data_IF_464724598941
#
_entry.id   IF_464724598941
#
_cell.length_a   1.000
_cell.length_b   1.000
_cell.length_c   1.000
_cell.angle_alpha   90.00
_cell.angle_beta   90.00
_cell.angle_gamma   90.00
#
_symmetry.space_group_name_H-M   'P 1'
#
loop_
_entity.id
_entity.type
_entity.pdbx_description
1 polymer ?
#
# COMPACT_ATOMS: atom_id res chain seq x y z
N UNK A 1 -58.65 -65.31 6.51
CA UNK A 1 -57.25 -65.41 5.81
C UNK A 1 -56.54 -64.68 4.90
N UNK A 2 -55.46 -64.25 5.60
CA UNK A 2 -54.68 -62.16 5.45
C UNK A 2 -53.94 -62.29 3.98
N UNK A 3 -54.56 -61.54 2.96
CA UNK A 3 -54.08 -60.76 2.16
C UNK A 3 -52.81 -60.71 2.42
N UNK A 4 -51.95 -60.79 1.29
CA UNK A 4 -50.25 -60.70 1.06
C UNK A 4 -50.14 -59.41 0.20
N UNK A 5 -49.89 -58.56 0.70
CA UNK A 5 -49.39 -57.03 -0.25
C UNK A 5 -48.23 -57.01 -0.23
N UNK A 6 -47.56 -57.27 -1.61
CA UNK A 6 -46.12 -57.25 -1.60
C UNK A 6 -45.76 -55.58 -2.02
N UNK A 7 -44.89 -55.18 -0.81
CA UNK A 7 -44.37 -53.95 -1.09
C UNK A 7 -43.20 -53.61 -2.05
N UNK A 8 -42.74 -53.54 -3.45
CA UNK A 8 -41.74 -53.24 -4.07
C UNK A 8 -40.87 -52.21 -4.09
N UNK A 9 -39.74 -52.19 -3.43
CA UNK A 9 -39.29 -51.37 -2.91
C UNK A 9 -38.03 -51.02 -4.07
N UNK A 10 -38.25 -49.71 -5.05
CA UNK A 10 -37.40 -49.22 -5.75
C UNK A 10 -35.92 -48.87 -5.28
N UNK A 11 -35.05 -49.04 -5.81
CA UNK A 11 -33.75 -48.60 -5.15
C UNK A 11 -33.01 -47.62 -6.53
N UNK A 12 -33.36 -46.05 -6.07
CA UNK A 12 -32.71 -45.06 -6.98
C UNK A 12 -31.52 -44.81 -6.23
N UNK A 13 -30.77 -45.90 -7.59
CA UNK A 13 -28.93 -45.07 -7.29
C UNK A 13 -29.01 -43.95 -7.77
N UNK A 14 -28.52 -42.81 -6.95
CA UNK A 14 -28.01 -41.82 -6.76
C UNK A 14 -26.44 -41.67 -7.79
N UNK A 15 -26.15 -41.27 -8.89
CA UNK A 15 -25.30 -41.10 -9.54
C UNK A 15 -24.27 -40.27 -8.48
N UNK A 16 -23.23 -40.89 -8.41
CA UNK A 16 -22.22 -39.88 -7.28
C UNK A 16 -21.75 -38.82 -8.52
N UNK A 17 -22.14 -37.54 -8.83
CA UNK A 17 -21.49 -36.82 -9.07
C UNK A 17 -19.57 -36.44 -8.54
N UNK A 18 -19.15 -36.63 -9.96
CA UNK A 18 -17.36 -36.92 -9.94
C UNK A 18 -17.57 -35.27 -9.29
N UNK A 19 -16.84 -34.83 -7.95
CA UNK A 19 -15.98 -33.44 -7.57
C UNK A 19 -15.22 -33.34 -9.07
N UNK A 20 -15.80 -32.27 -10.04
CA UNK A 20 -14.63 -31.44 -10.59
C UNK A 20 -13.04 -31.15 -9.86
N UNK A 21 -12.05 -31.83 -10.28
CA UNK A 21 -10.94 -31.47 -9.89
C UNK A 21 -11.21 -29.75 -9.91
N UNK A 22 -10.43 -29.24 -8.48
CA UNK A 22 -9.87 -28.09 -8.13
C UNK A 22 -8.95 -27.08 -9.41
N UNK A 23 -9.31 -26.31 -10.17
CA UNK A 23 -8.50 -25.64 -11.30
C UNK A 23 -7.47 -25.75 -10.71
N UNK A 24 -6.37 -26.71 -11.64
CA UNK A 24 -5.06 -26.33 -11.42
C UNK A 24 -4.37 -25.37 -10.91
N UNK A 25 -3.93 -24.62 -9.60
CA UNK A 25 -3.20 -24.12 -8.74
C UNK A 25 -2.76 -23.06 -9.90
N UNK A 26 -2.88 -21.92 -10.39
CA UNK A 26 -1.71 -21.50 -11.44
C UNK A 26 -0.44 -20.93 -10.39
N UNK A 27 0.36 -21.75 -10.09
CA UNK A 27 1.48 -21.63 -9.16
C UNK A 27 2.41 -22.10 -10.20
N UNK A 28 3.83 -21.57 -10.32
CA UNK A 28 4.72 -21.51 -10.85
C UNK A 28 5.64 -22.82 -10.55
N UNK A 29 5.42 -23.38 -12.45
CA UNK A 29 5.97 -25.01 -12.66
C UNK A 29 7.32 -25.21 -12.11
N UNK A 30 8.42 -26.70 -12.00
CA UNK A 30 9.52 -26.73 -11.48
C UNK A 30 10.66 -25.45 -12.12
N UNK A 31 9.96 -25.88 -13.42
CA UNK A 31 11.01 -25.14 -14.79
C UNK A 31 11.09 -23.64 -14.67
N UNK A 32 10.02 -23.23 -13.81
CA UNK A 32 9.96 -21.80 -13.60
C UNK A 32 8.76 -21.29 -14.71
N UNK A 33 8.36 -21.91 -15.45
CA UNK A 33 7.05 -21.13 -16.32
C UNK A 33 5.99 -21.02 -15.56
N UNK A 34 5.11 -20.06 -16.24
CA UNK A 34 3.62 -19.94 -15.90
C UNK A 34 2.66 -21.40 -16.35
N UNK A 35 1.83 -21.95 -15.27
CA UNK A 35 1.36 -22.68 -16.11
C UNK A 35 0.11 -22.10 -16.57
N UNK A 36 -0.31 -20.86 -16.24
CA UNK A 36 -1.87 -20.19 -16.21
C UNK A 36 -1.33 -18.75 -17.01
N UNK A 37 -0.84 -18.60 -18.18
CA UNK A 37 -0.67 -17.04 -18.50
C UNK A 37 -1.90 -16.25 -19.09
N UNK A 38 -1.67 -15.31 -18.28
CA UNK A 38 -3.01 -14.04 -18.83
C UNK A 38 -2.58 -13.33 -19.64
N UNK A 39 -3.78 -12.14 -20.30
CA UNK A 39 -3.78 -11.23 -21.00
C UNK A 39 -3.60 -9.88 -20.12
N UNK A 40 -2.51 -9.13 -19.86
CA UNK A 40 -2.75 -8.21 -18.62
C UNK A 40 -3.22 -7.14 -19.27
N UNK A 41 -4.75 -6.54 -18.97
CA UNK A 41 -4.93 -5.06 -19.44
C UNK A 41 -3.86 -3.31 -18.64
N UNK A 42 -3.56 -3.28 -19.68
CA UNK A 42 -2.89 -2.11 -19.23
C UNK A 42 -3.23 -1.00 -19.87
N UNK A 43 -3.53 0.52 -19.18
CA UNK A 43 -4.10 1.58 -19.92
C UNK A 43 -3.45 1.99 -20.88
N UNK A 44 -4.35 2.24 -21.80
CA UNK A 44 -3.73 2.64 -22.99
C UNK A 44 -2.74 3.91 -23.09
N UNK A 45 -1.69 4.06 -23.62
CA UNK A 45 -0.69 4.70 -23.40
C UNK A 45 -1.35 5.97 -24.60
N UNK A 46 -1.46 6.89 -24.27
CA UNK A 46 -2.48 8.23 -25.13
C UNK A 46 -1.30 9.24 -24.73
N UNK A 47 -0.86 10.45 -25.76
CA UNK A 47 -0.50 11.84 -25.43
C UNK A 47 -1.50 12.72 -24.19
N UNK A 48 -0.27 12.90 -23.11
CA UNK A 48 -1.02 14.00 -22.08
C UNK A 48 -1.84 15.07 -22.54
N UNK A 49 -3.24 14.52 -21.52
CA UNK A 49 -3.88 15.88 -22.08
C UNK A 49 -3.62 17.24 -21.81
N UNK A 50 -4.44 18.88 -22.47
CA UNK A 50 -3.62 19.96 -21.98
C UNK A 50 -3.44 20.06 -20.33
N UNK A 51 -4.37 19.44 -19.59
CA UNK A 51 -4.85 19.43 -18.26
C UNK A 51 -3.42 18.16 -17.61
N UNK A 52 -3.29 17.37 -17.92
CA UNK A 52 -1.84 16.84 -17.56
C UNK A 52 -0.45 17.39 -17.79
N UNK A 53 -0.56 17.99 -19.27
CA UNK A 53 0.41 18.78 -19.47
C UNK A 53 0.88 19.57 -18.47
N UNK A 54 0.06 20.45 -17.76
CA UNK A 54 0.00 21.77 -16.87
C UNK A 54 0.29 20.75 -15.29
N UNK A 55 -0.25 19.79 -15.16
CA UNK A 55 -0.04 18.99 -13.90
C UNK A 55 1.50 18.67 -13.71
N UNK A 56 2.13 18.51 -15.45
CA UNK A 56 3.05 17.84 -15.10
C UNK A 56 4.67 18.73 -14.85
N UNK A 57 4.06 20.25 -15.62
CA UNK A 57 4.27 21.54 -15.31
C UNK A 57 4.74 21.96 -13.88
N UNK A 58 3.44 21.60 -12.91
CA UNK A 58 3.22 21.54 -11.49
C UNK A 58 4.45 20.79 -11.12
N UNK A 59 4.19 19.67 -11.00
CA UNK A 59 4.88 18.71 -10.37
C UNK A 59 6.35 18.89 -10.24
N UNK A 60 6.71 19.55 -11.46
CA UNK A 60 8.20 19.63 -11.32
C UNK A 60 8.63 21.27 -11.07
N UNK A 61 7.96 21.93 -10.53
CA UNK A 61 7.64 23.69 -10.17
C UNK A 61 8.41 23.78 -9.08
N UNK A 62 9.88 24.38 -8.42
CA UNK A 62 9.90 24.68 -7.24
C UNK A 62 9.65 25.49 -6.41
N UNK A 63 8.87 26.19 -7.21
CA UNK A 63 8.37 28.07 -7.22
C UNK A 63 7.15 27.58 -6.44
N UNK A 64 7.13 26.60 -6.44
CA UNK A 64 5.25 26.63 -5.53
C UNK A 64 5.85 25.91 -4.11
N UNK A 65 7.19 25.76 -3.80
CA UNK A 65 7.33 25.29 -2.71
C UNK A 65 7.77 27.03 -1.34
N UNK A 66 7.24 27.42 -0.39
CA UNK A 66 8.07 28.07 0.77
C UNK A 66 9.38 28.54 0.74
N UNK A 67 9.83 27.37 0.13
CA UNK A 67 11.61 27.87 -0.33
C UNK A 67 11.97 27.91 -1.67
N UNK A 68 11.37 27.69 -2.45
CA UNK A 68 11.58 28.47 -3.91
C UNK A 68 12.44 26.84 -4.80
N UNK A 69 12.71 25.96 -4.13
CA UNK A 69 13.86 25.10 -4.00
C UNK A 69 13.50 23.30 -4.15
N UNK A 70 12.25 23.51 -3.83
CA UNK A 70 11.61 22.28 -4.02
C UNK A 70 10.31 21.78 -4.42
N UNK A 71 9.68 21.03 -4.85
CA UNK A 71 8.71 20.16 -5.95
C UNK A 71 8.44 18.84 -5.88
N UNK A 72 7.03 18.06 -6.14
CA UNK A 72 6.59 17.12 -5.78
C UNK A 72 7.51 16.40 -6.24
N UNK A 73 8.82 16.63 -7.26
CA UNK A 73 9.41 15.77 -7.92
C UNK A 73 10.80 15.39 -6.93
N UNK A 74 10.90 16.51 -6.14
CA UNK A 74 12.04 16.56 -5.08
C UNK A 74 12.00 15.19 -4.15
N UNK A 75 10.86 14.57 -3.72
CA UNK A 75 10.36 14.04 -3.13
C UNK A 75 10.21 12.15 -3.65
N UNK A 76 10.00 12.52 -4.98
CA UNK A 76 8.79 11.49 -5.76
C UNK A 76 9.65 11.34 -7.08
N UNK A 77 10.95 10.93 -7.25
CA UNK A 77 11.45 11.30 -8.53
C UNK A 77 11.15 10.14 -9.56
N UNK A 78 10.76 10.53 -10.58
CA UNK A 78 10.23 9.81 -12.16
C UNK A 78 11.48 8.45 -12.04
N UNK A 79 12.93 8.46 -11.97
CA UNK A 79 13.66 8.27 -12.18
C UNK A 79 13.77 6.54 -11.25
N UNK A 80 13.18 7.03 -10.21
CA UNK A 80 12.88 6.05 -8.91
C UNK A 80 11.65 5.31 -8.44
N UNK A 81 10.45 5.27 -9.88
CA UNK A 81 9.33 5.00 -9.55
C UNK A 81 8.45 5.86 -8.31
N UNK A 82 8.66 7.33 -8.44
CA UNK A 82 8.10 8.33 -7.84
C UNK A 82 8.21 8.02 -6.48
N UNK A 83 9.36 7.38 -5.84
CA UNK A 83 9.87 7.09 -4.53
C UNK A 83 11.46 7.95 -4.32
N UNK A 84 11.60 8.05 -3.28
CA UNK A 84 12.47 8.70 -2.77
C UNK A 84 14.01 7.97 -3.11
N UNK A 85 14.99 8.98 -3.03
CA UNK A 85 16.32 8.44 -3.71
C UNK A 85 16.91 7.98 -3.01
N UNK A 86 17.17 8.33 -1.64
CA UNK A 86 17.82 7.85 -0.46
C UNK A 86 17.66 7.74 0.78
N UNK A 87 18.62 7.15 1.91
CA UNK A 87 17.82 5.94 2.91
C UNK A 87 17.77 7.11 4.04
N UNK A 88 17.23 7.97 3.69
CA UNK A 88 16.83 9.10 4.81
C UNK A 88 15.40 8.40 4.99
N UNK A 89 15.23 8.32 6.92
CA UNK A 89 13.80 7.64 6.88
C UNK A 89 12.46 8.80 6.74
N UNK A 90 12.83 9.59 6.44
CA UNK A 90 11.62 10.67 5.99
C UNK A 90 12.36 11.66 4.93
N UNK A 91 11.79 12.44 4.45
CA UNK A 91 11.97 13.31 3.46
C UNK A 91 11.97 15.36 4.10
N UNK A 92 13.12 16.03 3.93
CA UNK A 92 13.39 17.07 4.51
C UNK A 92 12.41 18.03 3.21
N UNK A 93 12.27 19.08 4.41
CA UNK A 93 11.00 20.10 3.93
C UNK A 93 11.41 21.29 4.62
N UNK A 94 10.13 22.60 4.46
CA UNK A 94 10.27 23.74 5.77
C UNK A 94 11.09 24.67 4.15
N UNK A 95 11.11 26.27 4.66
CA UNK A 95 11.43 27.10 4.18
C UNK A 95 12.86 27.20 3.36
N UNK A 96 13.49 26.73 5.02
CA UNK A 96 15.16 26.37 4.28
C UNK A 96 15.56 25.10 3.96
N UNK A 97 15.13 23.75 4.11
CA UNK A 97 14.49 22.36 3.84
C UNK A 97 15.55 22.11 4.83
N UNK A 98 15.09 22.00 6.49
CA UNK A 98 16.02 21.60 7.01
C UNK A 98 15.08 20.68 8.14
N UNK A 99 13.82 20.63 7.86
CA UNK A 99 12.56 20.28 8.97
C UNK A 99 12.58 18.61 8.21
N UNK A 100 12.69 17.94 9.13
CA UNK A 100 12.20 16.45 8.93
C UNK A 100 10.62 16.09 8.24
N UNK A 101 10.28 15.57 7.59
CA UNK A 101 8.73 15.27 7.62
C UNK A 101 8.15 13.91 8.85
N UNK A 102 6.88 13.76 8.63
CA UNK A 102 6.68 12.90 9.85
C UNK A 102 6.85 11.55 9.40
N UNK A 103 6.54 11.44 8.64
CA UNK A 103 6.24 10.11 7.45
C UNK A 103 7.70 9.51 6.83
N UNK A 104 7.89 8.31 6.23
CA UNK A 104 8.42 7.68 5.15
C UNK A 104 7.46 8.04 3.66
N UNK A 105 8.60 8.54 3.04
CA UNK A 105 7.94 9.14 1.42
C UNK A 105 7.31 7.93 0.80
N UNK A 106 5.59 7.72 0.28
CA UNK A 106 5.95 6.40 -0.10
C UNK A 106 6.01 6.48 -1.81
N UNK A 107 5.40 5.25 -2.98
CA UNK A 107 5.94 5.81 -3.93
C UNK A 107 4.22 6.58 -4.21
N UNK A 108 4.41 7.05 -5.56
CA UNK A 108 3.20 7.72 -6.61
C UNK A 108 2.86 6.55 -7.57
N UNK A 109 3.48 4.79 -8.10
CA UNK A 109 3.08 4.65 -8.84
C UNK A 109 1.80 3.58 -8.39
N UNK A 110 1.12 3.18 -9.22
CA UNK A 110 -0.14 2.71 -9.14
C UNK A 110 -1.40 3.25 -7.65
N UNK A 111 -1.72 4.50 -8.09
CA UNK A 111 -2.27 5.14 -6.90
C UNK A 111 -3.76 5.58 -8.25
N UNK A 112 -3.66 5.23 -9.32
CA UNK A 112 -4.76 5.51 -10.49
C UNK A 112 -6.56 4.88 -10.21
N UNK A 113 -6.42 3.29 -9.90
CA UNK A 113 -7.42 2.52 -9.07
C UNK A 113 -7.46 2.63 -7.59
N UNK A 114 -6.68 3.72 -6.94
CA UNK A 114 -6.37 3.22 -5.64
C UNK A 114 -8.14 4.35 -4.91
N UNK A 115 -8.93 3.32 -4.07
CA UNK A 115 -10.60 3.59 -4.02
C UNK A 115 -10.28 5.01 -2.79
N UNK A 116 -11.50 5.63 -2.72
CA UNK A 116 -11.42 6.50 -1.57
C UNK A 116 -11.40 5.85 -0.25
N UNK A 117 -11.03 6.25 0.79
CA UNK A 117 -11.51 6.02 1.58
C UNK A 117 -13.20 5.31 2.29
N UNK A 118 -13.26 4.05 2.78
CA UNK A 118 -14.32 3.74 3.27
C UNK A 118 -13.95 2.59 4.02
N UNK A 119 -15.18 2.13 5.19
CA UNK A 119 -15.30 0.97 6.06
C UNK A 119 -16.22 0.45 5.65
N UNK A 120 -15.95 -0.74 4.99
CA UNK A 120 -16.62 -1.85 4.37
C UNK A 120 -16.63 -3.25 4.60
N UNK A 121 -16.95 -4.27 4.43
CA UNK A 121 -17.00 -5.73 4.78
C UNK A 121 -15.24 -6.00 3.47
N UNK A 122 -14.57 -6.68 4.21
CA UNK A 122 -13.50 -7.22 3.95
C UNK A 122 -13.84 -7.90 2.41
N UNK A 123 -13.57 -7.38 1.35
CA UNK A 123 -13.66 -7.67 0.08
C UNK A 123 -12.33 -8.26 -0.77
N UNK A 124 -11.56 -9.42 -0.83
CA UNK A 124 -10.30 -9.88 -1.07
C UNK A 124 -10.13 -9.54 -2.49
N UNK A 125 -11.34 -8.96 -3.24
CA UNK A 125 -11.13 -9.29 -4.80
C UNK A 125 -11.47 -7.26 -4.98
N UNK A 126 -12.54 -6.88 -4.27
CA UNK A 126 -13.07 -5.61 -4.70
C UNK A 126 -12.49 -4.59 -4.18
N UNK A 127 -11.56 -3.41 -5.39
CA UNK A 127 -11.78 -2.27 -4.86
C UNK A 127 -12.68 -1.30 -5.06
N UNK A 128 -14.44 -1.32 -5.09
CA UNK A 128 -15.32 -1.39 -4.89
C UNK A 128 -15.70 -0.24 -3.95
N UNK A 129 -15.35 0.93 -3.58
CA UNK A 129 -15.56 1.39 -2.14
C UNK A 129 -16.89 1.17 -1.86
N UNK A 130 -17.33 0.69 -1.08
CA UNK A 130 -18.77 -0.11 -0.08
C UNK A 130 -19.27 1.81 0.34
N UNK A 131 -20.79 1.74 0.69
CA UNK A 131 -21.16 2.93 1.30
C UNK A 131 -20.63 2.49 2.89
N UNK A 132 -20.13 3.79 3.16
CA UNK A 132 -19.34 4.11 4.69
C UNK A 132 -20.45 3.61 5.73
N UNK A 133 -19.73 2.65 6.31
CA UNK A 133 -21.04 1.96 7.69
C UNK A 133 -20.08 2.47 8.83
N UNK A 134 -21.08 2.97 9.71
CA UNK A 134 -20.91 4.01 11.16
C UNK A 134 -20.50 2.30 12.10
N UNK A 135 -20.36 0.79 11.88
CA UNK A 135 -20.24 -0.02 13.06
C UNK A 135 -18.88 0.11 13.26
N UNK A 136 -18.89 -0.70 14.07
CA UNK A 136 -17.46 -0.77 15.07
C UNK A 136 -16.81 -2.18 14.14
N UNK A 137 -15.88 -1.91 14.23
CA UNK A 137 -14.50 -2.64 13.36
C UNK A 137 -14.64 -4.21 14.48
N UNK A 138 -14.71 -5.22 14.09
CA UNK A 138 -14.90 -6.54 14.48
C UNK A 138 -13.05 -6.59 14.67
N UNK A 139 -13.13 -7.75 15.38
CA UNK A 139 -11.50 -8.14 16.15
C UNK A 139 -10.43 -8.28 14.11
N UNK A 140 -9.61 -7.68 14.29
CA UNK A 140 -9.12 -8.55 12.90
C UNK A 140 -9.13 -9.85 12.49
N UNK A 141 -9.96 -10.17 11.90
CA UNK A 141 -9.98 -11.49 10.89
C UNK A 141 -8.93 -12.27 10.93
N UNK A 142 -9.11 -13.78 10.82
CA UNK A 142 -8.02 -14.63 10.36
C UNK A 142 -8.11 -13.98 8.83
N UNK A 143 -6.96 -13.84 8.21
CA UNK A 143 -6.25 -13.62 6.43
C UNK A 143 -5.47 -14.73 6.43
N UNK A 144 -5.92 -15.81 5.18
CA UNK A 144 -4.97 -16.58 4.73
C UNK A 144 -4.51 -16.50 3.31
N UNK A 145 -3.58 -16.35 3.02
CA UNK A 145 -3.27 -16.47 0.97
C UNK A 145 -4.19 -17.52 0.52
N UNK A 146 -4.25 -18.57 1.12
CA UNK A 146 -5.79 -19.44 0.20
C UNK A 146 -7.68 -19.26 0.61
N UNK A 147 -7.51 -18.39 0.89
CA UNK A 147 -8.98 -18.40 1.75
C UNK A 147 -9.26 -17.17 2.58
N UNK A 148 -9.36 -15.91 2.44
CA UNK A 148 -9.98 -14.61 2.44
C UNK A 148 -11.19 -14.56 3.05
N UNK A 149 -12.03 -15.62 3.04
CA UNK A 149 -13.70 -15.72 3.07
C UNK A 149 -13.88 -15.92 4.39
N UNK A 150 -12.93 -15.97 5.18
CA UNK A 150 -13.07 -16.24 6.84
C UNK A 150 -13.21 -14.78 7.34
N UNK A 151 -12.30 -13.99 6.78
CA UNK A 151 -12.42 -12.44 7.09
C UNK A 151 -13.78 -11.57 6.50
N UNK A 152 -14.39 -12.16 5.59
CA UNK A 152 -15.46 -11.19 4.54
C UNK A 152 -16.75 -10.84 4.57
N UNK A 153 -16.74 -11.22 6.15
CA UNK A 153 -17.77 -10.30 7.50
C UNK A 153 -17.27 -9.18 8.13
N UNK A 154 -16.13 -8.83 8.20
CA UNK A 154 -15.72 -8.11 9.42
C UNK A 154 -15.49 -7.15 8.60
N UNK A 155 -16.21 -5.59 9.52
CA UNK A 155 -15.70 -4.32 8.46
C UNK A 155 -14.06 -3.70 8.96
N UNK A 156 -13.72 -3.29 7.50
CA UNK A 156 -12.58 -3.41 7.97
C UNK A 156 -12.16 -1.92 6.77
N UNK A 157 -11.46 -1.12 7.22
CA UNK A 157 -11.19 0.38 6.62
C UNK A 157 -10.00 -0.31 5.61
N UNK A 158 -10.62 0.84 4.02
CA UNK A 158 -10.01 0.76 3.37
C UNK A 158 -10.02 1.87 2.61
N UNK A 159 -8.42 1.85 1.41
CA UNK A 159 -8.22 2.98 0.53
C UNK A 159 -7.76 4.25 0.96
N UNK A 160 -8.78 5.32 0.29
CA UNK A 160 -7.74 6.68 0.72
C UNK A 160 -6.26 6.87 0.33
N UNK A 161 -5.68 8.11 0.62
CA UNK A 161 -4.37 8.26 0.24
C UNK A 161 -3.62 8.65 1.33
N UNK A 162 -2.19 8.43 1.41
CA UNK A 162 -1.37 8.33 2.31
C UNK A 162 -1.37 7.57 3.20
N UNK A 163 -0.64 7.63 4.68
CA UNK A 163 -0.68 5.64 5.08
C UNK A 163 -1.41 5.85 6.01
N UNK A 164 -2.52 6.56 6.74
CA UNK A 164 -3.43 7.02 7.18
C UNK A 164 -5.06 7.40 6.47
N UNK A 165 -5.07 7.30 5.18
CA UNK A 165 -6.52 7.18 4.63
C UNK A 165 -6.63 8.38 4.26
N UNK A 166 -6.23 9.77 4.87
CA UNK A 166 -7.06 10.85 5.13
C UNK A 166 -7.31 11.90 3.65
N UNK A 167 -7.10 11.02 3.04
CA UNK A 167 -7.11 12.01 1.58
C UNK A 167 -7.70 10.56 0.73
N UNK A 168 -9.19 10.89 0.34
CA UNK A 168 -10.05 10.09 -1.29
C UNK A 168 -9.62 10.63 -2.32
N UNK A 169 -9.02 11.60 -2.93
CA UNK A 169 -8.35 11.83 -4.46
C UNK A 169 -7.34 12.52 -4.16
N UNK A 170 -6.30 11.93 -5.27
CA UNK A 170 -5.45 12.33 -5.84
C UNK A 170 -5.05 14.07 -6.18
N UNK A 171 -6.13 14.80 -5.95
CA UNK A 171 -6.37 16.27 -5.80
C UNK A 171 -6.35 16.98 -4.85
N UNK A 172 -6.96 15.85 -3.57
CA UNK A 172 -7.37 16.40 -1.95
C UNK A 172 -5.70 16.39 -1.83
N UNK A 173 -4.91 15.31 -1.99
CA UNK A 173 -3.91 14.42 -1.83
C UNK A 173 -2.70 15.62 -1.81
N UNK A 174 -2.40 15.97 -3.42
CA UNK A 174 -1.82 16.88 -3.49
C UNK A 174 -1.82 18.56 -2.57
N UNK A 175 -2.78 18.71 -2.22
CA UNK A 175 -2.84 20.11 -1.53
C UNK A 175 -2.65 19.63 0.00
N UNK A 176 -1.92 18.22 0.55
CA UNK A 176 -1.62 18.14 1.92
C UNK A 176 0.28 18.46 1.75
N UNK A 177 1.09 17.96 0.84
CA UNK A 177 2.76 18.68 0.90
C UNK A 177 2.70 19.94 0.53
N UNK A 178 1.60 20.41 -0.31
CA UNK A 178 2.32 21.67 -1.02
C UNK A 178 2.26 23.00 0.73
N UNK A 179 1.25 22.77 1.46
CA UNK A 179 1.23 23.72 2.61
C UNK A 179 1.51 23.27 3.91
N UNK A 180 2.01 21.96 4.25
CA UNK A 180 2.71 21.45 5.26
C UNK A 180 3.97 22.07 5.62
N UNK A 181 4.21 22.67 6.97
CA UNK A 181 5.49 22.85 7.20
C UNK A 181 6.71 22.31 7.38
N UNK A 182 6.23 20.84 7.49
CA UNK A 182 7.87 20.15 7.22
C UNK A 182 7.74 19.72 5.96
N UNK A 183 6.85 19.76 5.15
CA UNK A 183 7.04 19.58 3.19
C UNK A 183 7.59 20.92 2.82
N UNK A 184 6.81 20.88 1.59
CA UNK A 184 6.86 21.97 0.79
C UNK A 184 6.44 23.48 1.45
N UNK A 185 5.87 23.78 2.55
CA UNK A 185 6.11 24.91 3.18
C UNK A 185 5.53 26.18 2.86
N UNK A 186 4.70 25.68 1.33
CA UNK A 186 3.85 26.90 0.82
C UNK A 186 3.18 27.64 1.68
N UNK A 187 3.09 28.89 0.89
CA UNK A 187 1.61 29.53 1.37
C UNK A 187 0.49 29.92 0.35
N UNK A 188 -0.70 29.99 0.67
CA UNK A 188 -1.75 30.32 -0.24
C UNK A 188 -1.40 31.51 -0.98
N UNK A 189 -0.83 32.64 -0.96
CA UNK A 189 -0.01 33.30 -1.61
C UNK A 189 1.06 33.20 -2.66
N UNK A 190 2.15 32.40 -2.14
CA UNK A 190 3.14 31.91 -3.04
C UNK A 190 2.38 31.17 -4.33
N UNK A 191 1.83 30.04 -3.49
CA UNK A 191 1.29 29.01 -5.15
C UNK A 191 0.34 30.17 -5.86
N UNK A 192 -0.68 30.81 -5.71
CA UNK A 192 -1.51 31.97 -6.19
C UNK A 192 -0.64 32.76 -7.11
N UNK A 193 0.33 33.07 -6.64
CA UNK A 193 1.56 34.48 -7.38
C UNK A 193 1.94 33.47 -8.38
N UNK A 194 2.60 32.47 -8.14
CA UNK A 194 2.87 31.36 -9.33
C UNK A 194 1.64 30.53 -10.25
N UNK A 195 1.41 30.47 -9.94
CA UNK A 195 -0.19 30.08 -11.01
C UNK A 195 -0.80 31.44 -11.49
N UNK A 196 -0.77 32.42 -11.02
CA UNK A 196 -1.18 33.62 -12.23
C UNK A 196 -0.03 34.03 -13.24
N UNK A 197 0.94 33.82 -12.52
CA UNK A 197 2.75 34.49 -13.73
C UNK A 197 2.97 33.46 -13.77
N UNK A 198 3.42 32.33 -13.40
CA UNK A 198 4.10 30.93 -14.24
C UNK A 198 3.80 30.32 -15.38
N UNK A 199 4.71 30.10 -16.20
CA UNK A 199 4.59 29.24 -17.45
C UNK A 199 3.49 28.65 -17.80
N UNK A 200 2.86 28.08 -16.96
CA UNK A 200 1.48 27.69 -17.17
C UNK A 200 -0.02 28.14 -17.24
N UNK A 201 0.08 29.73 -16.52
CA UNK A 201 -1.18 30.05 -16.03
C UNK A 201 -1.76 30.64 -17.60
N UNK A 202 -1.28 30.90 -18.84
CA UNK A 202 -1.81 30.82 -20.02
C UNK A 202 -2.76 29.61 -20.15
N UNK A 203 -2.51 28.69 -19.98
CA UNK A 203 -2.62 27.33 -20.16
C UNK A 203 -3.82 27.02 -19.12
N UNK A 204 -3.72 27.38 -17.88
CA UNK A 204 -4.10 26.80 -16.92
C UNK A 204 -5.74 28.26 -17.33
N UNK A 205 -5.19 29.12 -17.47
CA UNK A 205 -6.46 29.74 -17.44
C UNK A 205 -7.07 29.81 -18.85
N UNK A 206 -6.64 28.84 -19.74
CA UNK A 206 -7.33 28.90 -20.63
C UNK A 206 -8.40 27.52 -20.85
N UNK A 207 -8.57 26.39 -19.78
CA UNK A 207 -8.58 25.35 -19.57
C UNK A 207 -9.86 25.71 -18.42
N UNK A 208 -9.61 26.18 -17.88
CA UNK A 208 -10.37 26.69 -16.52
C UNK A 208 -11.18 27.52 -16.95
N UNK A 209 -11.56 28.59 -18.22
CA UNK A 209 -12.48 29.81 -18.79
C UNK A 209 -12.05 30.98 -17.81
N UNK A 210 -13.77 31.66 -17.66
CA UNK A 210 -13.17 32.34 -17.08
C UNK A 210 -13.87 32.78 -15.91
N UNK A 211 -14.48 31.43 -15.27
CA UNK A 211 -14.37 31.59 -13.59
C UNK A 211 -12.88 30.76 -12.83
N UNK A 212 -12.04 30.38 -13.53
CA UNK A 212 -10.33 30.52 -12.58
C UNK A 212 -9.95 32.32 -12.74
N UNK A 213 -10.43 32.55 -13.98
CA UNK A 213 -9.85 34.12 -13.39
C UNK A 213 -10.87 34.90 -12.63
N UNK A 214 -11.73 34.59 -12.13
CA UNK A 214 -12.18 35.13 -11.04
C UNK A 214 -12.34 34.61 -9.51
N UNK A 215 -11.78 33.64 -9.39
CA UNK A 215 -11.98 32.77 -8.21
C UNK A 215 -10.20 32.19 -8.23
N UNK A 216 -9.80 32.59 -7.28
CA UNK A 216 -8.73 31.91 -6.45
C UNK A 216 -8.45 30.61 -5.53
N UNK A 217 -9.63 30.45 -5.24
CA UNK A 217 -10.33 29.21 -5.10
C UNK A 217 -10.33 28.12 -6.25
N UNK A 218 -11.08 28.13 -7.10
CA UNK A 218 -10.95 27.34 -8.43
C UNK A 218 -9.78 27.39 -8.91
N UNK A 219 -9.03 28.64 -8.70
CA UNK A 219 -7.51 28.60 -10.05
C UNK A 219 -6.69 27.67 -9.03
N UNK A 220 -7.01 27.76 -8.20
CA UNK A 220 -5.98 26.39 -7.15
C UNK A 220 -6.54 24.71 -7.37
N UNK A 221 -7.88 24.98 -7.24
CA UNK A 221 -8.86 23.34 -7.41
C UNK A 221 -7.98 23.15 -8.72
N UNK A 222 -8.13 23.81 -9.77
CA UNK A 222 -7.88 23.23 -11.13
C UNK A 222 -6.28 22.69 -11.02
N UNK A 223 -5.81 23.55 -10.73
CA UNK A 223 -4.07 23.43 -10.85
C UNK A 223 -4.11 22.04 -10.00
N UNK A 224 -4.51 21.73 -8.64
CA UNK A 224 -4.60 20.63 -7.94
C UNK A 224 -4.90 19.30 -8.95
N UNK A 225 -5.93 19.41 -9.18
CA UNK A 225 -6.95 18.80 -10.36
C UNK A 225 -5.28 18.48 -11.78
N UNK A 226 -4.71 19.66 -12.19
CA UNK A 226 -3.89 19.27 -12.98
C UNK A 226 -2.76 18.53 -12.50
N UNK A 227 -2.16 18.38 -11.10
CA UNK A 227 -1.52 17.74 -10.53
C UNK A 227 -1.77 16.41 -10.83
N UNK A 228 -3.43 16.24 -10.26
CA UNK A 228 -4.02 14.33 -10.13
C UNK A 228 -4.00 14.24 -11.49
N UNK A 229 -4.13 14.70 -12.67
CA UNK A 229 -4.70 14.31 -13.98
C UNK A 229 -3.29 13.72 -14.56
N UNK A 230 -2.21 14.61 -14.28
CA UNK A 230 -0.85 14.02 -14.17
C UNK A 230 -0.29 13.00 -13.80
N UNK A 231 -0.69 12.38 -12.85
CA UNK A 231 -0.30 11.16 -12.32
C UNK A 231 -1.26 9.57 -12.69
N UNK A 232 -2.58 10.54 -12.96
CA UNK A 232 -3.18 9.51 -13.38
C UNK A 232 -2.88 9.00 -15.10
N UNK A 233 -2.76 10.36 -16.08
CA UNK A 233 -2.58 9.86 -17.70
C UNK A 233 -1.22 9.31 -17.80
N UNK A 234 -0.02 10.30 -17.39
CA UNK A 234 1.38 9.47 -17.71
C UNK A 234 1.47 7.83 -17.55
N UNK A 235 1.73 7.18 -17.98
CA UNK A 235 2.06 5.36 -18.26
C UNK A 235 3.04 5.19 -16.50
N UNK A 236 4.24 5.96 -17.21
CA UNK A 236 5.43 6.12 -15.81
C UNK A 236 4.97 5.65 -14.81
N UNK A 237 3.84 6.38 -14.21
CA UNK A 237 3.27 6.35 -12.74
C UNK A 237 2.62 4.95 -12.77
N UNK A 238 2.27 4.00 -13.75
CA UNK A 238 1.44 2.79 -13.98
C UNK A 238 2.47 1.73 -15.17
N UNK A 239 3.53 1.68 -15.57
CA UNK A 239 4.06 0.57 -16.65
C UNK A 239 3.23 -0.56 -16.15
N UNK A 240 3.22 -1.39 -15.25
CA UNK A 240 3.06 -2.95 -15.45
C UNK A 240 3.54 -3.61 -16.48
N UNK A 241 5.37 -3.42 -16.42
CA UNK A 241 6.48 -3.58 -17.07
C UNK A 241 7.45 -4.58 -15.97
N UNK A 242 7.21 -5.06 -15.14
CA UNK A 242 7.98 -5.49 -14.40
C UNK A 242 8.71 -7.26 -14.40
N UNK A 243 9.42 -7.77 -14.38
CA UNK A 243 9.13 -9.29 -14.47
C UNK A 243 8.84 -10.50 -13.73
N UNK A 244 7.80 -9.76 -13.24
CA UNK A 244 6.85 -10.40 -12.66
C UNK A 244 5.10 -10.52 -13.94
N UNK A 245 5.13 -9.32 -14.07
CA UNK A 245 4.17 -9.01 -15.08
C UNK A 245 4.55 -9.40 -16.18
N UNK A 246 5.89 -10.17 -16.87
CA UNK A 246 6.00 -10.95 -17.80
C UNK A 246 6.37 -11.94 -17.78
N UNK A 247 6.22 -12.96 -16.65
CA UNK A 247 5.60 -14.06 -16.14
C UNK A 247 3.99 -14.29 -16.12
N UNK A 248 3.46 -13.27 -15.70
CA UNK A 248 2.18 -13.20 -15.58
C UNK A 248 1.17 -13.76 -17.19
N UNK A 249 2.00 -13.18 -17.70
CA UNK A 249 2.01 -13.33 -19.61
C UNK A 249 2.59 -14.62 -20.21
N UNK A 250 3.00 -15.60 -19.25
CA UNK A 250 4.22 -16.38 -19.83
C UNK A 250 5.17 -16.29 -20.66
N UNK A 251 5.55 -15.17 -20.93
CA UNK A 251 7.23 -14.28 -21.93
C UNK A 251 8.13 -14.31 -20.83
N UNK A 252 7.76 -15.05 -19.37
CA UNK A 252 9.67 -15.52 -18.89
C UNK A 252 9.71 -16.40 -17.97
N UNK A 253 10.41 -16.69 -16.92
CA UNK A 253 10.67 -18.10 -16.46
C UNK A 253 11.20 -17.44 -14.54
N UNK A 254 10.69 -17.92 -13.96
CA UNK A 254 11.21 -17.51 -12.66
C UNK A 254 12.67 -18.26 -12.68
N UNK A 255 13.58 -18.15 -12.21
CA UNK A 255 14.59 -18.61 -11.27
C UNK A 255 13.93 -19.30 -10.38
N UNK A 256 14.55 -20.10 -9.66
CA UNK A 256 14.65 -21.49 -8.97
C UNK A 256 14.41 -20.99 -7.48
N UNK A 257 15.14 -19.82 -7.18
CA UNK A 257 15.23 -18.73 -6.31
C UNK A 257 13.81 -17.87 -5.87
N UNK A 258 13.56 -17.87 -7.27
CA UNK A 258 12.42 -16.48 -7.32
C UNK A 258 11.01 -17.48 -7.12
N UNK A 259 11.02 -18.94 -7.59
CA UNK A 259 9.97 -19.61 -7.76
C UNK A 259 9.92 -20.12 -5.52
N UNK A 260 10.84 -20.40 -5.19
CA UNK A 260 10.73 -20.66 -4.28
C UNK A 260 9.88 -19.65 -2.98
N UNK A 261 10.34 -18.19 -3.29
CA UNK A 261 9.83 -17.31 -3.02
C UNK A 261 8.55 -16.88 -2.70
N UNK A 262 8.03 -16.69 -4.05
CA UNK A 262 6.82 -16.86 -4.56
C UNK A 262 5.44 -18.02 -4.03
N UNK A 263 6.62 -19.31 -3.72
CA UNK A 263 5.35 -20.20 -2.40
C UNK A 263 5.85 -19.67 -1.78
N UNK A 264 6.69 -19.13 -1.15
CA UNK A 264 6.66 -19.04 0.43
C UNK A 264 6.00 -17.51 0.69
N UNK A 265 5.89 -17.31 -0.06
CA UNK A 265 5.00 -15.70 0.26
C UNK A 265 3.63 -16.08 0.22
N UNK A 266 2.98 -17.00 -0.94
CA UNK A 266 1.38 -17.46 -0.52
C UNK A 266 1.26 -18.65 0.16
N UNK A 267 2.40 -19.04 0.88
CA UNK A 267 2.03 -19.97 1.70
C UNK A 267 1.19 -19.95 3.14
N UNK A 268 0.08 -20.51 3.61
CA UNK A 268 -0.18 -19.57 4.98
C UNK A 268 0.29 -19.40 5.93
N UNK A 269 0.95 -20.66 6.09
CA UNK A 269 1.87 -21.63 7.23
C UNK A 269 2.95 -21.34 7.28
N UNK A 270 3.83 -20.03 6.52
CA UNK A 270 5.07 -19.57 6.37
C UNK A 270 4.86 -18.23 6.49
N UNK A 271 5.03 -17.44 4.86
CA UNK A 271 5.14 -15.66 4.42
C UNK A 271 3.79 -15.23 4.82
N UNK A 272 2.83 -16.24 4.30
CA UNK A 272 1.35 -15.55 4.45
C UNK A 272 1.10 -14.06 3.40
N UNK A 273 1.95 -13.37 3.19
CA UNK A 273 2.25 -12.18 2.70
C UNK A 273 0.69 -11.89 1.89
N UNK A 274 0.86 -12.97 1.16
CA UNK A 274 -0.79 -12.88 -0.25
C UNK A 274 -2.08 -12.80 0.21
N UNK A 275 -2.27 -12.84 1.82
CA UNK A 275 -3.18 -12.58 2.16
C UNK A 275 -3.55 -10.98 2.29
N UNK A 276 -2.55 -9.82 2.81
CA UNK A 276 -2.42 -8.63 2.30
C UNK A 276 -1.97 -8.14 1.37
N UNK A 277 -1.07 -9.12 0.43
CA UNK A 277 -0.16 -8.44 -0.63
C UNK A 277 -0.92 -9.25 -2.15
N UNK A 278 -2.24 -9.15 -2.09
CA UNK A 278 -2.65 -10.17 -3.42
C UNK A 278 -2.17 -10.03 -4.71
N UNK A 279 -1.57 -11.48 -5.42
CA UNK A 279 -0.46 -11.14 -6.32
C UNK A 279 -1.10 -11.54 -7.53
N UNK A 280 -2.50 -11.91 -7.49
CA UNK A 280 -2.83 -12.26 -8.84
C UNK A 280 -3.77 -11.27 -9.92
N UNK A 281 -3.76 -11.46 -10.82
CA UNK A 281 -4.57 -10.63 -11.66
C UNK A 281 -6.13 -10.48 -11.54
N UNK A 282 -7.03 -9.31 -11.10
CA UNK A 282 -8.12 -9.66 -11.25
C UNK A 282 -8.89 -10.46 -12.81
N UNK A 283 -10.35 -10.97 -12.78
CA UNK A 283 -10.89 -11.21 -13.91
C UNK A 283 -10.60 -10.76 -14.83
N UNK A 284 -10.83 -9.42 -14.91
CA UNK A 284 -11.15 -8.15 -16.08
C UNK A 284 -9.04 -7.84 -16.62
N UNK A 285 -8.73 -8.69 -16.01
CA UNK A 285 -7.03 -8.95 -16.29
C UNK A 285 -5.99 -7.80 -15.99
N UNK A 286 -7.07 -6.86 -14.88
CA UNK A 286 -5.91 -6.07 -14.47
C UNK A 286 -4.71 -6.59 -13.79
N UNK A 287 -3.74 -6.12 -13.86
CA UNK A 287 -2.09 -6.72 -13.17
C UNK A 287 -2.34 -6.03 -11.26
N UNK A 288 -2.31 -7.47 -10.84
CA UNK A 288 -2.08 -7.15 -9.15
C UNK A 288 -1.20 -5.75 -9.02
N UNK A 289 -2.07 -5.65 -8.07
CA UNK A 289 -1.32 -3.98 -7.01
C UNK A 289 -0.56 -4.45 -5.96
N UNK A 290 -0.18 -5.50 -5.47
CA UNK A 290 0.38 -6.30 -4.85
C UNK A 290 -0.08 -5.67 -3.00
N UNK A 291 -1.31 -5.52 -3.42
CA UNK A 291 -1.82 -4.36 -1.84
C UNK A 291 -3.39 -4.80 -1.78
N UNK A 292 -4.15 -4.81 -0.70
CA UNK A 292 -5.60 -5.33 -0.73
C UNK A 292 -6.06 -3.57 -0.10
N UNK A 293 -5.34 -2.36 0.05
CA UNK A 293 -5.62 -1.11 0.40
C UNK A 293 -6.49 -1.32 1.75
N UNK A 294 -6.23 -2.42 2.32
CA UNK A 294 -6.38 -2.62 3.69
C UNK A 294 -5.38 -1.51 4.83
N UNK A 295 -6.03 -1.63 6.13
CA UNK A 295 -5.06 -0.88 7.12
C UNK A 295 -4.95 -2.16 8.70
N UNK A 296 -3.02 -2.08 8.49
CA UNK A 296 -3.16 -3.33 9.25
C UNK A 296 -2.23 -2.74 10.66
N UNK A 297 -2.36 -3.14 12.07
CA UNK A 297 -1.11 -2.58 12.87
C UNK A 297 -0.29 -3.84 13.15
N UNK A 298 0.99 -3.52 12.79
CA UNK A 298 1.86 -4.52 12.90
C UNK A 298 2.77 -4.44 13.66
N UNK A 299 3.25 -3.01 14.20
CA UNK A 299 3.76 -3.03 15.97
C UNK A 299 4.95 -2.82 15.59
N UNK A 300 5.09 -1.92 14.18
CA UNK A 300 6.90 -1.49 13.94
C UNK A 300 7.23 -1.00 14.83
N UNK A 301 8.57 -1.40 15.39
CA UNK A 301 9.63 -0.29 16.25
C UNK A 301 9.55 1.22 16.10
N UNK A 302 9.47 2.21 17.44
CA UNK A 302 9.60 3.30 17.11
C UNK A 302 10.97 4.09 16.54
N UNK A 303 10.52 4.73 15.80
CA UNK A 303 11.90 5.67 14.85
C UNK A 303 12.02 6.70 15.74
N UNK A 304 12.79 6.38 16.89
CA UNK A 304 13.67 7.79 17.87
C UNK A 304 14.69 8.80 17.05
N UNK A 305 15.20 8.27 15.45
CA UNK A 305 15.62 9.42 15.05
C UNK A 305 14.60 10.42 14.54
N UNK A 306 13.62 10.37 14.37
CA UNK A 306 12.37 11.30 13.76
C UNK A 306 12.45 12.29 15.04
N UNK A 307 12.90 13.54 14.83
CA UNK A 307 11.94 14.86 15.42
C UNK A 307 10.78 14.89 16.45
N UNK A 308 9.98 14.50 15.44
CA UNK A 308 8.47 14.35 16.62
C UNK A 308 8.77 13.39 17.44
N UNK A 309 9.31 12.29 17.73
CA UNK A 309 9.48 10.58 18.51
C UNK A 309 10.65 11.43 19.70
N UNK A 310 11.23 12.61 19.51
CA UNK A 310 11.84 13.59 20.62
C UNK A 310 10.93 13.57 21.55
N UNK A 311 9.70 14.14 21.39
CA UNK A 311 8.47 13.91 22.61
C UNK A 311 8.21 12.48 22.79
N UNK A 312 8.05 12.10 23.72
CA UNK A 312 7.87 10.74 24.80
C UNK A 312 6.19 10.61 24.43
N UNK A 313 5.70 11.37 24.76
CA UNK A 313 4.25 11.48 24.65
C UNK A 313 3.45 11.73 23.08
N UNK A 314 4.63 11.61 22.12
CA UNK A 314 3.52 11.71 20.70
C UNK A 314 4.13 10.43 20.08
N UNK A 315 2.54 10.15 19.39
CA UNK A 315 2.37 8.78 18.87
C UNK A 315 1.61 9.07 17.65
N UNK A 316 2.32 8.32 16.45
CA UNK A 316 1.75 8.22 15.20
C UNK A 316 0.81 7.67 15.25
N UNK A 317 -0.30 7.23 15.35
CA UNK A 317 -1.62 6.65 15.28
C UNK A 317 -2.55 6.11 13.95
N UNK A 318 -1.61 6.36 12.93
CA UNK A 318 -2.24 6.46 11.36
C UNK A 318 -3.90 6.50 11.77
N UNK A 319 -4.70 5.92 10.77
CA UNK A 319 -6.25 6.19 11.03
C UNK A 319 -7.11 7.06 12.11
N UNK A 320 -6.43 7.10 13.49
CA UNK A 320 -7.16 7.46 14.31
C UNK A 320 -6.06 8.84 15.15
N UNK A 321 -5.16 9.34 14.00
CA UNK A 321 -4.54 10.37 14.13
C UNK A 321 -3.00 10.65 14.39
N UNK A 322 -2.59 11.70 14.74
CA UNK A 322 -3.32 13.03 15.24
C UNK A 322 -2.92 13.97 13.94
N UNK A 323 -2.36 13.21 12.94
CA UNK A 323 -2.60 13.76 11.26
C UNK A 323 -4.18 14.17 10.85
N UNK A 324 -4.60 12.70 10.85
CA UNK A 324 -6.03 12.70 10.59
C UNK A 324 -6.93 12.35 11.74
N UNK A 325 -8.24 13.60 11.47
CA UNK A 325 -8.72 14.23 12.81
C UNK A 325 -10.15 13.60 12.81
N UNK A 326 -11.03 13.30 11.43
CA UNK A 326 -12.16 12.63 11.52
C UNK A 326 -12.68 10.97 11.94
N UNK A 327 -11.51 10.71 12.56
CA UNK A 327 -11.36 9.03 13.06
C UNK A 327 -10.53 9.21 14.51
N UNK A 328 -10.54 10.50 15.08
CA UNK A 328 -9.76 10.29 16.39
C UNK A 328 -10.81 9.38 17.51
N UNK A 329 -11.94 9.38 17.55
CA UNK A 329 -12.39 8.74 18.58
C UNK A 329 -12.59 7.47 17.87
N UNK A 330 -12.13 6.55 17.43
CA UNK A 330 -11.74 5.58 16.92
C UNK A 330 -10.64 4.55 17.31
N UNK A 331 -10.59 4.33 18.49
CA UNK A 331 -9.51 3.66 19.60
C UNK A 331 -9.48 2.48 18.42
N UNK A 332 -10.08 1.44 18.03
CA UNK A 332 -10.34 0.36 17.50
C UNK A 332 -9.54 0.51 16.24
N UNK A 333 -9.46 1.78 15.73
CA UNK A 333 -8.36 2.37 14.84
C UNK A 333 -7.11 2.66 14.58
N UNK A 334 -6.79 2.76 15.79
CA UNK A 334 -5.42 3.54 16.09
C UNK A 334 -4.47 2.74 16.34
N UNK A 335 -3.27 3.20 15.51
CA UNK A 335 -1.87 2.29 14.97
C UNK A 335 -2.30 1.78 13.67
N UNK A 336 -3.33 1.19 13.25
CA UNK A 336 -3.59 0.93 11.77
C UNK A 336 -2.83 2.27 10.51
N UNK A 337 -2.34 1.12 9.72
CA UNK A 337 -1.43 2.43 8.67
C UNK A 337 -1.84 0.99 7.12
N UNK A 338 -1.69 2.30 6.12
CA UNK A 338 -2.31 1.20 4.98
C UNK A 338 -1.37 0.19 4.54
N UNK A 339 -1.82 -0.81 4.02
CA UNK A 339 -0.95 -2.15 3.48
C UNK A 339 -0.12 -1.77 2.15
N UNK A 340 0.60 -0.99 1.91
CA UNK A 340 1.41 -0.13 0.80
C UNK A 340 1.52 -1.43 -0.11
N UNK A 341 1.76 -0.93 -1.40
CA UNK A 341 1.98 -1.73 -2.83
C UNK A 341 2.67 -2.13 -2.89
N UNK A 342 3.34 -4.01 -3.08
CA UNK A 342 4.99 -4.31 -3.08
C UNK A 342 5.56 -4.06 -4.64
N UNK A 343 4.87 -3.31 -5.50
CA UNK A 343 5.43 -2.78 -6.77
C UNK A 343 6.39 -2.01 -6.44
N UNK A 344 8.12 -2.17 -7.17
CA UNK A 344 8.75 -1.50 -6.65
C UNK A 344 9.66 -1.23 -5.69
N UNK A 345 9.02 -2.61 -4.74
CA UNK A 345 9.62 -2.23 -2.94
C UNK A 345 11.42 -2.40 -3.14
N UNK A 346 11.67 -3.45 -3.81
CA UNK A 346 12.96 -3.44 -3.72
C UNK A 346 14.10 -2.30 -4.54
N UNK A 347 13.38 -1.26 -4.35
CA UNK A 347 14.36 -0.56 -4.90
C UNK A 347 14.10 0.91 -3.93
N UNK A 348 13.50 0.60 -2.66
CA UNK A 348 13.31 1.62 -2.01
C UNK A 348 14.40 1.42 -0.62
N UNK A 349 14.24 2.63 0.35
CA UNK A 349 15.98 2.48 0.92
C UNK A 349 15.44 2.99 2.24
N UNK A 350 13.73 3.05 2.78
CA UNK A 350 13.06 3.33 3.75
C UNK A 350 11.51 2.45 3.44
N UNK A 351 11.51 2.09 4.24
CA UNK A 351 10.72 0.61 4.86
C UNK A 351 9.64 1.62 6.25
N UNK A 352 8.13 1.02 6.02
CA UNK A 352 7.31 1.10 6.77
C UNK A 352 6.94 2.50 7.26
N UNK A 353 6.04 2.92 7.44
CA UNK A 353 4.81 4.00 7.48
C UNK A 353 6.22 5.15 8.25
N UNK A 354 7.39 4.89 9.25
CA UNK A 354 7.95 5.66 9.84
C UNK A 354 9.28 5.08 9.43
N UNK A 355 9.56 5.02 8.28
CA UNK A 355 11.27 4.51 7.76
C UNK A 355 12.22 3.99 8.88
N UNK A 356 11.53 3.01 10.09
CA UNK A 356 12.49 2.49 10.85
C UNK A 356 13.70 1.06 10.06
N UNK A 357 13.06 0.87 9.01
CA UNK A 357 14.43 -0.20 8.32
C UNK A 357 14.81 0.16 6.78
N UNK A 358 15.36 -0.19 6.78
CA UNK A 358 16.48 0.28 5.51
C UNK A 358 16.19 -0.69 4.44
N UNK A 359 16.06 -1.90 4.41
CA UNK A 359 16.81 -3.32 3.99
C UNK A 359 15.51 -4.30 3.84
N UNK A 360 15.01 -5.14 2.89
CA UNK A 360 14.19 -6.20 2.53
C UNK A 360 14.43 -7.00 3.38
N UNK A 361 15.91 -6.81 4.31
CA UNK A 361 16.23 -8.45 5.20
C UNK A 361 15.34 -7.73 6.82
N UNK A 362 15.99 -6.53 6.49
CA UNK A 362 15.30 -5.97 8.26
C UNK A 362 13.42 -5.86 8.37
N UNK A 363 13.29 -6.05 7.17
CA UNK A 363 11.44 -5.91 7.05
C UNK A 363 11.25 -7.46 7.62
N UNK A 364 11.65 -8.60 6.51
CA UNK A 364 11.59 -9.93 6.48
C UNK A 364 11.98 -10.03 7.85
N UNK A 365 12.67 -10.02 8.63
CA UNK A 365 13.77 -10.26 9.98
C UNK A 365 12.63 -9.45 11.04
N UNK A 366 12.03 -8.17 10.75
CA UNK A 366 10.59 -7.84 11.27
C UNK A 366 9.61 -9.16 11.42
N UNK A 367 8.93 -8.98 10.53
CA UNK A 367 7.61 -10.11 10.30
C UNK A 367 8.14 -11.68 10.79
N UNK A 368 9.24 -11.91 10.82
CA UNK A 368 9.84 -13.13 11.34
C UNK A 368 9.93 -13.17 12.77
N UNK A 369 10.53 -12.27 13.21
CA UNK A 369 10.95 -12.36 14.41
C UNK A 369 10.20 -11.77 15.18
N UNK A 370 9.04 -10.74 14.99
CA UNK A 370 8.73 -10.03 16.13
C UNK A 370 8.10 -10.80 17.55
N UNK A 371 7.29 -12.06 17.05
CA UNK A 371 6.84 -12.44 18.41
C UNK A 371 7.53 -13.77 18.90
N UNK A 372 8.34 -14.50 18.03
CA UNK A 372 9.65 -15.03 18.68
C UNK A 372 10.83 -14.53 19.11
N UNK A 373 11.30 -13.51 19.02
CA UNK A 373 13.07 -12.77 19.46
C UNK A 373 12.47 -11.18 19.26
N UNK A 374 11.90 -10.94 20.06
CA UNK A 374 11.18 -9.51 20.34
C UNK A 374 12.61 -8.78 20.53
N UNK A 375 13.78 -9.09 21.52
CA UNK A 375 14.78 -8.55 22.00
C UNK A 375 15.54 -8.46 20.50
N UNK A 376 15.43 -9.24 19.72
CA UNK A 376 15.94 -8.51 18.06
C UNK A 376 15.48 -7.46 17.26
N UNK A 377 14.11 -7.16 17.71
CA UNK A 377 13.03 -6.37 16.80
C UNK A 377 13.03 -4.63 18.03
N UNK A 378 12.72 -5.05 19.18
CA UNK A 378 12.11 -3.96 19.99
C UNK A 378 13.75 -3.46 21.56
N UNK A 379 14.04 -2.11 21.91
CA UNK A 379 14.96 -2.06 22.65
C UNK A 379 14.66 -2.45 24.10
N UNK A 380 15.66 -2.64 24.66
CA UNK A 380 15.11 -2.87 26.00
C UNK A 380 14.70 -1.24 27.46
N UNK A 381 13.64 -1.70 28.16
CA UNK A 381 13.40 -0.52 29.19
C UNK A 381 14.53 -0.18 30.07
N UNK A 382 14.47 0.68 30.42
CA UNK A 382 15.26 1.28 32.08
C UNK A 382 15.77 0.14 32.97
N UNK A 383 14.84 -1.19 33.06
CA UNK A 383 15.16 -2.28 33.80
C UNK A 383 15.32 -3.34 33.41
N UNK A 384 16.08 -3.25 31.80
CA UNK A 384 16.67 -4.12 31.28
C UNK A 384 16.14 -5.58 30.36
N UNK A 385 14.54 -4.81 30.76
CA UNK A 385 13.66 -5.95 29.92
C UNK A 385 13.13 -5.58 28.52
N UNK A 386 13.37 -6.52 28.00
CA UNK A 386 13.12 -6.20 26.38
C UNK A 386 11.41 -6.12 26.25
N UNK A 387 11.11 -4.87 25.47
CA UNK A 387 9.70 -4.12 25.10
C UNK A 387 9.18 -4.95 24.33
N UNK A 388 7.56 -5.39 24.12
CA UNK A 388 7.21 -6.07 22.80
C UNK A 388 6.54 -5.31 22.07
N UNK A 389 6.32 -4.32 22.36
CA UNK A 389 6.23 -2.62 21.11
C UNK A 389 6.72 -1.82 22.29
N UNK A 390 6.91 -0.88 21.63
CA UNK A 390 7.21 0.62 21.83
C UNK A 390 7.19 1.83 21.28
N UNK A 391 6.15 1.99 20.14
CA UNK A 391 5.21 3.10 19.29
C UNK A 391 4.30 3.16 19.41
N UNK A 392 3.22 2.24 20.48
CA UNK A 392 1.68 2.10 20.33
C UNK A 392 1.40 2.42 21.64
N UNK A 393 0.65 3.35 22.33
CA UNK A 393 0.09 3.32 23.48
C UNK A 393 -0.57 2.08 23.75
N UNK A 394 -0.29 1.74 25.08
CA UNK A 394 -0.96 0.35 25.62
C UNK A 394 -2.53 0.34 25.86
N UNK A 395 -3.33 1.63 25.69
CA UNK A 395 -5.08 1.21 25.66
C UNK A 395 -4.88 0.46 24.13
N UNK A 396 -3.71 0.57 23.07
CA UNK A 396 -4.12 0.13 21.69
C UNK A 396 -3.49 -0.88 21.35
N UNK A 397 -2.86 -1.85 22.77
CA UNK A 397 -2.30 -2.95 21.90
C UNK A 397 -3.40 -4.15 21.47
N UNK A 398 -4.25 -4.29 21.91
CA UNK A 398 -5.39 -4.94 21.40
C UNK A 398 -5.59 -5.00 19.72
N UNK A 399 -5.45 -3.89 19.07
CA UNK A 399 -5.21 -3.96 17.59
C UNK A 399 -4.52 -4.53 17.35
N UNK A 400 -2.81 -4.76 17.64
CA UNK A 400 -1.82 -5.63 17.25
C UNK A 400 -2.26 -6.68 16.24
N UNK A 401 -2.20 -6.91 15.15
CA UNK A 401 -2.35 -8.33 14.42
C UNK A 401 -1.11 -9.20 15.21
N UNK A 402 -1.77 -10.32 15.74
CA UNK A 402 -1.48 -11.33 16.53
C UNK A 402 -2.04 -12.87 15.93
N UNK A 403 -2.95 -12.87 14.30
CA UNK A 403 -4.10 -13.78 14.91
C UNK A 403 -3.22 -14.52 13.26
N UNK A 404 -2.74 -14.16 12.59
CA UNK A 404 -2.05 -15.24 11.19
C UNK A 404 -0.56 -15.48 11.20
N UNK A 405 0.15 -16.41 10.46
CA UNK A 405 1.36 -16.24 10.12
C UNK A 405 2.02 -15.02 9.37
N UNK A 406 3.12 -14.75 9.64
CA UNK A 406 4.32 -15.47 10.87
C UNK A 406 4.22 -14.99 12.03
N UNK A 407 2.68 -14.18 12.53
CA UNK A 407 2.43 -13.59 13.68
C UNK A 407 1.51 -14.67 14.44
N UNK A 408 1.41 -15.65 14.24
CA UNK A 408 0.71 -16.35 14.89
C UNK A 408 1.62 -17.19 15.97
N UNK A 409 3.25 -17.00 16.12
CA UNK A 409 4.13 -17.27 16.57
C UNK A 409 4.76 -16.86 18.17
N UNK A 410 4.56 -17.44 19.05
CA UNK A 410 5.16 -17.72 20.63
C UNK A 410 6.56 -17.08 20.71
N UNK A 411 7.02 -16.58 21.77
CA UNK A 411 8.84 -16.10 22.26
C UNK A 411 9.50 -17.76 22.92
N UNK A 412 10.22 -17.35 21.77
CA UNK A 412 10.75 -19.28 21.76
C UNK A 412 10.40 -20.18 20.61
N UNK A 413 9.61 -20.19 19.60
CA UNK A 413 9.11 -20.69 18.56
C UNK A 413 10.30 -20.68 17.51
N UNK A 414 10.56 -21.52 16.63
CA UNK A 414 10.74 -21.35 15.61
C UNK A 414 10.69 -20.79 14.79
N UNK A 415 10.97 -19.67 14.22
CA UNK A 415 10.68 -18.85 12.91
C UNK A 415 9.82 -19.37 12.17
N UNK A 416 9.15 -19.03 11.64
CA UNK A 416 8.17 -19.42 10.43
C UNK A 416 9.11 -19.31 9.10
N UNK A 417 10.11 -18.50 8.42
CA UNK A 417 10.84 -18.38 7.43
C UNK A 417 12.18 -18.34 8.37
N UNK A 418 13.13 -19.70 7.39
CA UNK A 418 14.65 -19.63 7.93
C UNK A 418 15.21 -18.40 6.75
N UNK A 419 16.01 -17.81 7.32
CA UNK A 419 17.24 -16.79 6.75
C UNK A 419 17.25 -17.06 4.82
N UNK A 420 17.17 -18.22 4.52
CA UNK A 420 17.56 -19.09 3.48
C UNK A 420 16.19 -18.19 2.66
N UNK A 421 15.28 -19.08 2.88
CA UNK A 421 13.80 -18.83 3.16
C UNK A 421 13.47 -17.17 2.47
N UNK A 422 13.56 -16.52 3.54
CA UNK A 422 13.61 -14.88 3.49
C UNK A 422 14.13 -14.39 2.40
N UNK A 423 15.24 -14.88 1.77
CA UNK A 423 16.35 -14.26 0.45
C UNK A 423 15.26 -14.63 -0.62
N UNK A 424 14.62 -16.10 -0.73
CA UNK A 424 13.74 -16.51 -1.93
C UNK A 424 12.80 -15.80 -2.22
N UNK A 425 12.32 -15.20 -0.89
CA UNK A 425 11.57 -14.11 -0.68
C UNK A 425 11.65 -12.79 -1.53
N UNK A 426 12.54 -12.14 -0.83
CA UNK A 426 13.40 -11.54 -1.53
C UNK A 426 13.92 -11.52 -3.08
N UNK A 427 14.00 -12.76 -3.62
CA UNK A 427 14.85 -12.87 -4.61
C UNK A 427 13.13 -12.80 -5.92
N UNK A 428 11.63 -13.46 -5.04
CA UNK A 428 10.64 -12.73 -5.43
C UNK A 428 9.84 -11.46 -5.74
N UNK A 429 10.37 -10.69 -4.54
CA UNK A 429 9.84 -9.10 -4.51
C UNK A 429 11.00 -8.30 -5.69
N UNK A 430 11.86 -8.60 -6.10
CA UNK A 430 12.86 -8.07 -6.85
C UNK A 430 12.03 -8.58 -8.00
N UNK A 431 11.04 -9.55 -8.25
CA UNK A 431 10.69 -9.71 -10.11
C UNK A 431 9.32 -8.23 -9.80
N UNK A 432 8.81 -7.49 -8.62
CA UNK A 432 8.12 -6.80 -8.84
C UNK A 432 8.54 -5.48 -9.23
N UNK A 433 9.88 -4.87 -9.25
CA UNK A 433 10.41 -3.48 -9.74
C UNK A 433 10.50 -3.60 -11.75
N UNK A 434 9.71 -2.94 -11.74
CA UNK A 434 9.32 -2.16 -13.24
C UNK A 434 10.81 -1.62 -13.89
N UNK A 435 10.76 -1.65 -15.06
CA UNK A 435 11.96 -1.53 -16.64
C UNK A 435 11.50 -0.01 -16.19
N UNK A 436 12.74 0.82 -16.27
CA UNK A 436 12.47 2.12 -16.63
C UNK A 436 11.62 2.20 -17.97
N UNK A 437 11.11 3.34 -17.96
CA UNK A 437 10.32 3.41 -19.17
C UNK A 437 11.18 4.29 -20.43
N UNK A 438 11.22 3.39 -21.42
CA UNK A 438 12.10 4.00 -22.98
C UNK A 438 11.77 4.63 -23.53
#
# INVERSE_FOLDING_TARGET
>A
MLSKTFLFLALLAIPALAAAAPPAACLPMPDGSNPCPVALHRPVVIPLSAMAQVGRSLFHDPALSGSGRQSCASCHDPAHHYAPTGPAPVAQGGTDLTRDGLRAVPTLTYLETRPNFSIGPDDAETETATTPSTTAIGPHGAKTAQNNAASAGNMVPQGGLFWDGRADTLQQQANGPLFNPDEMASSRAIVLARLKHGPYAPMLRRLGGPAVASSDDLLLSEALFAIARYQIEDPTFHPYASPYDAWLEGRRRMTPAQRRGYLLFNDPAKGNCAACHPDRPKPDGTPPLLTDHQFEALGVPRNRTLPANRNPAFHDLGLCGPVRIDMATRADMCGLFVTPTLRNTATRHAFFHNGIYHTLNDVLDFYVLRDVAPERIYPKDANGQVLHQDDLPAAYLANLDVTDAPFDRHLGDAPALTPRERQDIIAFLRMLTDRPAH
#
